data_IF_878000194937
#
_entry.id   IF_878000194937
#
_cell.length_a   1.000
_cell.length_b   1.000
_cell.length_c   1.000
_cell.angle_alpha   90.00
_cell.angle_beta   90.00
_cell.angle_gamma   90.00
#
_symmetry.space_group_name_H-M   'P 1'
#
loop_
_entity.id
_entity.type
_entity.pdbx_description
1 polymer ?
#
# COMPACT_ATOMS: atom_id res chain seq x y z
N UNK A 1 16.88 1.76 -5.02
CA UNK A 1 15.46 1.19 -4.79
C UNK A 1 15.62 -0.07 -4.09
N UNK A 2 14.64 -1.22 -3.69
CA UNK A 2 14.83 -2.50 -2.64
C UNK A 2 14.84 -3.16 -4.36
N UNK A 3 15.63 -4.28 -4.45
CA UNK A 3 15.68 -4.91 -5.65
C UNK A 3 14.46 -6.79 -5.38
N UNK A 4 13.40 -6.98 -6.31
CA UNK A 4 12.33 -7.63 -5.82
C UNK A 4 13.24 -9.08 -6.25
N UNK A 5 12.74 -10.02 -5.35
CA UNK A 5 13.26 -11.36 -6.13
C UNK A 5 12.49 -12.06 -7.11
N UNK A 6 13.71 -12.93 -7.84
CA UNK A 6 12.90 -13.87 -9.15
C UNK A 6 11.15 -14.28 -8.72
N UNK A 7 11.07 -14.50 -7.58
CA UNK A 7 10.13 -15.07 -6.90
C UNK A 7 9.10 -13.81 -6.94
N UNK A 8 9.32 -13.17 -6.50
CA UNK A 8 8.61 -11.62 -6.05
C UNK A 8 8.02 -11.17 -7.66
N UNK A 9 9.11 -11.18 -8.22
CA UNK A 9 8.26 -10.87 -9.56
C UNK A 9 7.61 -11.34 -10.66
N UNK A 10 7.82 -12.86 -9.99
CA UNK A 10 6.40 -13.29 -10.40
C UNK A 10 5.29 -13.65 -10.19
N UNK A 11 4.94 -12.93 -8.69
CA UNK A 11 3.95 -12.61 -8.21
C UNK A 11 3.70 -11.41 -8.63
N UNK A 12 4.51 -10.56 -8.62
CA UNK A 12 4.12 -9.06 -9.13
C UNK A 12 3.47 -9.25 -10.46
N UNK A 13 3.83 -9.62 -11.40
CA UNK A 13 3.40 -10.48 -12.71
C UNK A 13 2.55 -10.94 -12.80
N UNK A 14 1.96 -11.74 -12.11
CA UNK A 14 0.60 -12.29 -11.71
C UNK A 14 -0.19 -11.66 -11.38
N UNK A 15 -0.58 -10.23 -10.10
CA UNK A 15 -1.03 -9.62 -9.30
C UNK A 15 -1.16 -8.57 -10.52
N UNK A 16 -0.57 -8.31 -11.62
CA UNK A 16 -0.66 -7.46 -12.89
C UNK A 16 -1.56 -7.43 -13.54
N UNK A 17 -1.35 -9.20 -14.28
CA UNK A 17 -2.66 -9.96 -15.00
C UNK A 17 -4.09 -9.90 -14.32
N UNK A 18 -4.16 -10.02 -13.12
CA UNK A 18 -5.39 -10.20 -12.61
C UNK A 18 -5.99 -8.82 -12.39
N UNK A 19 -4.77 -8.02 -11.91
CA UNK A 19 -6.19 -6.66 -11.46
C UNK A 19 -6.42 -6.01 -12.67
N UNK A 20 -5.08 -6.12 -14.09
CA UNK A 20 -5.92 -5.09 -15.40
C UNK A 20 -6.87 -6.14 -15.89
N UNK A 21 -6.39 -7.54 -16.03
CA UNK A 21 -7.90 -8.52 -16.17
C UNK A 21 -9.33 -8.39 -15.43
N UNK A 22 -9.62 -7.80 -14.18
CA UNK A 22 -10.43 -7.31 -13.43
C UNK A 22 -10.42 -5.46 -13.91
N UNK A 23 -10.04 -4.54 -14.25
CA UNK A 23 -9.97 -3.35 -14.94
C UNK A 23 -10.57 -3.60 -16.02
N UNK A 24 -10.50 -4.31 -17.13
CA UNK A 24 -11.00 -4.27 -17.82
C UNK A 24 -12.15 -4.79 -18.52
N UNK A 25 -12.87 -6.08 -17.06
CA UNK A 25 -14.21 -6.20 -16.93
C UNK A 25 -15.22 -5.00 -16.46
N UNK A 26 -14.43 -3.91 -15.74
CA UNK A 26 -15.03 -2.62 -15.13
C UNK A 26 -15.79 -1.22 -16.34
N UNK A 27 -16.94 -0.68 -16.07
CA UNK A 27 -17.60 0.16 -16.69
C UNK A 27 -16.59 1.16 -16.53
N UNK A 28 -15.76 1.37 -15.55
CA UNK A 28 -15.07 2.82 -15.22
C UNK A 28 -14.02 2.79 -16.13
N UNK A 29 -13.28 1.45 -17.15
CA UNK A 29 -12.13 1.60 -17.78
C UNK A 29 -12.36 1.27 -19.21
N UNK A 30 -13.90 1.39 -19.65
CA UNK A 30 -14.22 0.55 -20.70
C UNK A 30 -13.41 1.34 -22.01
N UNK A 31 -13.26 2.79 -21.47
CA UNK A 31 -12.89 3.61 -23.16
C UNK A 31 -11.52 3.88 -22.93
N UNK A 32 -11.13 3.24 -21.88
CA UNK A 32 -9.54 3.69 -21.83
C UNK A 32 -8.71 2.32 -22.37
N UNK A 33 -7.35 2.84 -22.57
CA UNK A 33 -6.26 1.90 -23.11
C UNK A 33 -5.51 0.96 -21.93
N UNK A 34 -5.56 0.04 -21.59
CA UNK A 34 -5.15 -0.82 -20.67
C UNK A 34 -3.86 -1.27 -20.52
N UNK A 35 -3.89 -1.40 -22.03
CA UNK A 35 -2.43 -2.56 -22.34
C UNK A 35 -1.38 -1.86 -21.94
N UNK A 36 -1.09 -0.38 -22.11
CA UNK A 36 -0.04 0.18 -21.77
C UNK A 36 0.77 -0.34 -20.10
N UNK A 37 -0.28 -0.70 -19.51
CA UNK A 37 -0.34 -0.92 -17.69
C UNK A 37 1.06 -2.31 -17.73
N UNK A 38 0.30 -3.28 -19.02
CA UNK A 38 1.50 -4.17 -19.22
C UNK A 38 3.53 -3.61 -19.42
N UNK A 39 3.37 -3.25 -19.81
CA UNK A 39 4.71 -2.00 -19.76
C UNK A 39 5.50 -1.51 -18.50
N UNK A 40 4.75 -1.22 -17.56
CA UNK A 40 5.38 -0.52 -16.45
C UNK A 40 6.45 -1.52 -15.52
N UNK A 41 7.00 -1.17 -15.32
CA UNK A 41 8.14 -1.91 -14.07
C UNK A 41 7.41 -2.04 -13.19
N UNK A 42 7.41 -3.31 -12.28
CA UNK A 42 7.14 -3.27 -10.84
C UNK A 42 8.25 -3.86 -10.12
N UNK A 43 8.43 -3.06 -8.75
CA UNK A 43 9.38 -3.58 -7.86
C UNK A 43 8.57 -3.64 -6.51
N UNK A 44 9.38 -3.44 -5.53
CA UNK A 44 8.91 -3.52 -4.15
C UNK A 44 9.57 -2.45 -3.58
N UNK A 45 8.34 -1.70 -2.40
CA UNK A 45 9.59 -1.00 -1.56
C UNK A 45 10.58 -1.42 -0.24
N UNK A 46 10.87 -0.55 0.42
CA UNK A 46 12.03 -1.03 1.24
C UNK A 46 11.03 -1.91 2.59
N UNK A 47 11.15 -3.43 3.11
CA UNK A 47 10.41 -3.94 3.97
C UNK A 47 10.80 -3.21 5.28
N UNK A 48 11.22 -1.90 5.64
CA UNK A 48 10.93 -1.21 6.78
C UNK A 48 9.67 0.06 6.13
N UNK A 49 8.88 -0.06 5.27
CA UNK A 49 8.25 0.63 5.20
C UNK A 49 7.05 0.57 5.37
N UNK A 50 6.31 0.80 6.40
CA UNK A 50 4.90 0.88 7.34
C UNK A 50 3.86 1.51 7.20
N UNK A 51 3.85 3.08 6.41
CA UNK A 51 3.13 4.02 6.02
C UNK A 51 2.69 3.90 4.28
N UNK A 52 3.74 3.51 3.71
CA UNK A 52 3.32 3.52 2.34
C UNK A 52 3.27 1.91 1.99
N UNK A 53 2.14 1.25 1.23
CA UNK A 53 1.80 0.01 0.62
C UNK A 53 1.99 -0.36 -0.74
N UNK A 54 2.10 1.03 -1.23
CA UNK A 54 2.24 0.95 -2.75
C UNK A 54 2.73 2.38 -2.91
N UNK A 55 3.34 2.86 -4.32
CA UNK A 55 3.72 4.04 -4.70
C UNK A 55 4.06 3.92 -6.41
N UNK A 56 3.23 5.07 -7.41
CA UNK A 56 4.19 5.13 -8.59
C UNK A 56 4.94 6.31 -8.75
N UNK A 57 6.09 5.79 -9.27
CA UNK A 57 7.35 6.58 -9.29
C UNK A 57 7.39 6.83 -11.12
N UNK A 58 7.43 8.34 -10.66
CA UNK A 58 8.06 8.96 -12.26
C UNK A 58 9.07 9.00 -12.67
N UNK A 59 9.44 9.28 -14.09
CA UNK A 59 10.89 9.30 -14.72
C UNK A 59 11.36 10.63 -14.17
N UNK A 60 12.87 11.12 -14.04
CA UNK A 60 13.10 12.30 -13.05
C UNK A 60 13.34 13.47 -14.33
N UNK A 61 13.13 13.95 -13.65
CA UNK A 61 13.26 15.68 -14.51
C UNK A 61 11.55 15.82 -15.71
N UNK A 62 10.65 14.98 -15.04
CA UNK A 62 9.38 14.89 -15.88
C UNK A 62 8.13 16.76 -14.76
N UNK A 63 7.75 17.06 -15.75
CA UNK A 63 6.91 18.61 -14.93
C UNK A 63 5.51 17.89 -14.73
N UNK A 64 4.59 18.63 -13.92
CA UNK A 64 3.46 18.14 -13.40
C UNK A 64 2.33 17.84 -14.45
N UNK A 65 2.43 18.65 -15.84
CA UNK A 65 1.80 18.13 -16.97
C UNK A 65 2.02 17.21 -17.61
N UNK A 66 3.31 16.43 -17.25
CA UNK A 66 4.13 15.38 -18.19
C UNK A 66 3.74 14.17 -17.57
N UNK A 67 3.27 13.78 -16.59
CA UNK A 67 2.72 12.86 -15.38
C UNK A 67 1.85 11.73 -16.38
N UNK A 68 2.42 11.35 -17.65
CA UNK A 68 1.16 10.38 -18.30
C UNK A 68 2.13 8.86 -18.34
N UNK A 69 1.58 7.77 -18.35
CA UNK A 69 1.93 6.60 -18.09
C UNK A 69 2.89 5.94 -19.04
N UNK A 70 3.14 6.89 -19.98
CA UNK A 70 4.96 6.81 -20.57
C UNK A 70 6.09 7.11 -19.84
N UNK A 71 5.77 7.96 -18.64
CA UNK A 71 6.65 8.63 -18.01
C UNK A 71 6.50 8.01 -16.59
N UNK A 72 5.68 6.86 -16.52
CA UNK A 72 6.07 6.50 -15.17
C UNK A 72 7.43 5.32 -15.19
N UNK A 73 8.03 5.40 -14.22
CA UNK A 73 9.08 4.77 -14.40
C UNK A 73 8.94 3.18 -13.50
N UNK A 74 8.72 3.40 -12.65
CA UNK A 74 8.17 2.49 -11.54
C UNK A 74 6.73 2.27 -10.89
N UNK A 75 6.53 1.25 -10.88
CA UNK A 75 5.21 0.79 -9.54
C UNK A 75 5.59 -0.30 -8.66
N UNK A 76 5.83 0.51 -7.12
CA UNK A 76 6.53 -0.47 -6.10
C UNK A 76 5.47 -0.69 -5.06
N UNK A 77 5.29 -1.97 -4.68
CA UNK A 77 4.06 -2.55 -3.57
C UNK A 77 5.10 -3.11 -2.33
N UNK A 78 4.81 -2.73 -1.47
CA UNK A 78 5.25 -3.34 0.06
C UNK A 78 5.24 -5.01 -0.35
N UNK A 79 6.75 -5.44 -0.37
CA UNK A 79 7.05 -6.93 -0.43
C UNK A 79 5.96 -7.29 0.29
N UNK A 80 5.47 -7.08 1.79
CA UNK A 80 4.80 -8.54 2.71
C UNK A 80 3.15 -8.11 2.04
N UNK A 81 2.92 -7.42 0.98
CA UNK A 81 1.85 -7.35 0.31
C UNK A 81 1.72 -8.92 -0.36
N UNK A 82 2.60 -9.20 -0.64
CA UNK A 82 2.87 -10.86 -1.36
C UNK A 82 2.74 -12.09 -1.04
N UNK A 83 2.53 -11.56 0.21
CA UNK A 83 1.84 -13.32 1.18
C UNK A 83 0.23 -13.18 1.08
N UNK A 84 0.17 -14.82 0.87
CA UNK A 84 -1.66 -14.78 0.20
C UNK A 84 -2.44 -14.24 1.02
N UNK A 85 -2.24 -14.27 2.34
CA UNK A 85 -3.47 -13.49 3.17
C UNK A 85 -3.60 -11.81 2.99
N UNK A 86 -2.73 -11.12 1.91
CA UNK A 86 -3.18 -10.18 1.48
C UNK A 86 -3.16 -9.93 0.47
N UNK A 87 -3.48 -11.31 -1.00
CA UNK A 87 -3.65 -11.08 -1.79
C UNK A 87 -5.05 -9.89 -2.56
N UNK A 88 -6.02 -10.11 -1.45
CA UNK A 88 -7.04 -9.08 -1.99
C UNK A 88 -6.73 -7.64 -2.18
N UNK A 89 -5.99 -6.84 -0.59
CA UNK A 89 -5.24 -5.93 -0.69
C UNK A 89 -4.47 -5.41 -1.72
N UNK A 90 -3.82 -6.44 -1.94
CA UNK A 90 -2.46 -6.30 -2.90
C UNK A 90 -2.86 -5.76 -4.26
N UNK A 91 -4.01 -6.68 -4.59
CA UNK A 91 -4.51 -6.14 -5.46
C UNK A 91 -6.00 -4.89 -5.68
N UNK A 92 -5.84 -4.66 -4.44
CA UNK A 92 -6.71 -3.00 -4.31
C UNK A 92 -5.79 -2.05 -4.59
N UNK A 93 -4.76 -1.83 -3.92
CA UNK A 93 -3.21 -1.41 -3.74
C UNK A 93 -2.91 -1.23 -5.28
N UNK A 94 -2.74 -2.51 -5.92
CA UNK A 94 -2.01 -2.03 -7.29
C UNK A 94 -2.91 -1.24 -8.31
N UNK A 95 -4.73 -1.27 -8.02
CA UNK A 95 -5.18 -0.90 -8.99
C UNK A 95 -4.86 0.64 -8.45
N UNK A 96 -4.90 1.28 -7.24
CA UNK A 96 -4.75 2.45 -6.66
C UNK A 96 -3.72 2.87 -6.90
N UNK A 97 -2.63 2.82 -7.66
CA UNK A 97 -1.37 2.48 -8.51
C UNK A 97 -1.33 3.02 -9.79
N UNK A 98 -2.26 1.88 -10.52
CA UNK A 98 -2.44 2.36 -11.89
C UNK A 98 -3.95 3.30 -11.97
N UNK A 99 -4.41 3.46 -11.16
CA UNK A 99 -5.27 4.76 -11.60
C UNK A 99 -4.42 5.81 -11.67
N UNK A 100 -3.08 6.28 -10.42
CA UNK A 100 -2.44 7.05 -10.76
C UNK A 100 -1.37 7.19 -11.80
N UNK A 101 -1.35 5.98 -11.94
CA UNK A 101 -0.48 5.85 -13.62
C UNK A 101 -1.44 6.14 -15.06
N UNK A 102 -2.71 6.35 -14.84
CA UNK A 102 -3.42 6.39 -16.29
C UNK A 102 -3.56 7.85 -16.32
N UNK A 103 -3.11 8.76 -14.92
CA UNK A 103 -2.69 10.39 -14.80
C UNK A 103 -3.78 10.70 -13.84
N UNK A 104 -4.58 9.85 -13.06
CA UNK A 104 -5.40 10.16 -11.90
C UNK A 104 -4.62 10.68 -11.19
N UNK A 105 -4.06 11.46 -10.53
CA UNK A 105 -3.35 12.20 -9.38
C UNK A 105 -3.63 12.33 -7.68
N UNK A 106 -4.76 13.58 -8.19
CA UNK A 106 -5.17 13.94 -7.17
C UNK A 106 -6.67 13.08 -6.75
N UNK A 107 -6.02 12.66 -5.27
CA UNK A 107 -7.11 12.04 -4.48
C UNK A 107 -8.29 12.87 -4.27
N UNK A 108 -9.06 13.63 -5.43
CA UNK A 108 -10.37 14.06 -5.87
C UNK A 108 -11.33 13.19 -6.15
N UNK A 109 -12.75 13.60 -6.04
CA UNK A 109 -14.08 12.62 -5.82
C UNK A 109 -13.43 11.72 -7.14
N UNK A 110 -13.38 12.00 -8.73
CA UNK A 110 -12.96 11.21 -9.54
C UNK A 110 -12.08 9.98 -9.05
N UNK A 111 -10.95 10.20 -8.70
CA UNK A 111 -10.05 9.47 -8.49
C UNK A 111 -10.72 8.41 -7.12
N UNK A 112 -11.61 8.84 -6.06
CA UNK A 112 -11.96 8.36 -5.17
C UNK A 112 -12.85 7.15 -5.68
N UNK A 113 -14.04 7.57 -6.81
CA UNK A 113 -14.95 7.04 -7.97
C UNK A 113 -14.04 5.90 -8.40
N UNK A 114 -12.77 6.43 -8.75
CA UNK A 114 -12.79 5.09 -9.86
C UNK A 114 -11.47 4.16 -8.85
N UNK A 115 -11.07 4.40 -7.78
CA UNK A 115 -10.74 3.88 -6.45
C UNK A 115 -12.06 2.75 -6.56
N UNK A 116 -13.18 3.42 -5.95
CA UNK A 116 -14.77 2.52 -4.92
C UNK A 116 -14.94 1.80 -6.34
N UNK A 117 -14.59 1.74 -7.45
CA UNK A 117 -15.23 1.22 -8.40
C UNK A 117 -14.52 -0.18 -8.73
N UNK A 118 -13.48 -0.44 -7.36
CA UNK A 118 -13.00 -1.87 -7.69
C UNK A 118 -13.66 -2.75 -6.81
N UNK A 119 -14.39 -4.13 -8.19
CA UNK A 119 -15.79 -4.97 -7.14
C UNK A 119 -15.62 -5.45 -6.15
N UNK A 120 -13.67 -5.61 -5.36
CA UNK A 120 -13.50 -6.50 -4.22
C UNK A 120 -14.01 -5.32 -3.28
N UNK A 121 -15.00 -5.40 -2.29
CA UNK A 121 -15.69 -5.11 -0.93
C UNK A 121 -15.11 -5.28 -0.15
N UNK A 122 -14.71 -4.09 0.99
CA UNK A 122 -14.12 -4.09 1.81
C UNK A 122 -12.47 -3.88 1.76
N UNK A 123 -11.81 -4.66 0.49
CA UNK A 123 -10.23 -4.30 -0.06
C UNK A 123 -9.36 -3.36 0.99
N UNK A 124 -10.34 -1.97 0.59
CA UNK A 124 -9.79 -0.86 1.03
C UNK A 124 -9.45 -0.82 2.71
N UNK A 125 -10.43 -1.22 3.07
CA UNK A 125 -10.52 -1.47 4.48
C UNK A 125 -9.61 -2.18 5.38
N UNK A 126 -8.66 -2.92 4.71
CA UNK A 126 -7.47 -3.77 4.99
C UNK A 126 -6.57 -3.61 5.24
N UNK A 127 -6.37 -2.10 4.95
CA UNK A 127 -5.30 -0.98 4.76
C UNK A 127 -4.64 -0.68 6.35
N UNK A 128 -5.64 -0.56 7.02
CA UNK A 128 -5.22 -0.70 8.71
C UNK A 128 -4.84 -1.50 9.17
N UNK A 129 -5.50 -2.54 9.02
CA UNK A 129 -4.99 -4.44 9.33
C UNK A 129 -3.57 -4.90 8.82
N UNK A 130 -3.19 -3.85 7.92
CA UNK A 130 -2.17 -4.17 7.13
C UNK A 130 -1.18 -3.90 8.05
N UNK A 131 -1.11 -2.19 8.14
CA UNK A 131 -0.60 -1.10 8.98
C UNK A 131 0.05 -1.80 10.34
N UNK A 132 -1.07 -2.32 11.22
CA UNK A 132 -1.14 -3.02 11.80
C UNK A 132 -0.13 -4.22 12.07
N UNK A 133 -0.29 -5.14 11.45
CA UNK A 133 0.53 -6.34 11.23
C UNK A 133 2.03 -6.11 10.93
N UNK A 134 2.05 -5.07 9.76
CA UNK A 134 4.09 -4.45 9.63
C UNK A 134 4.44 -3.67 10.83
N UNK A 135 3.71 -3.27 11.93
CA UNK A 135 4.45 -2.58 13.32
C UNK A 135 4.47 -3.61 14.24
N UNK A 136 3.42 -4.62 14.25
CA UNK A 136 3.78 -5.86 15.27
C UNK A 136 4.91 -6.75 14.52
N UNK A 137 5.45 -6.92 13.39
CA UNK A 137 5.87 -7.81 12.98
C UNK A 137 7.50 -6.94 13.33
N UNK A 138 7.69 -5.82 13.59
CA UNK A 138 9.01 -5.23 13.42
C UNK A 138 9.26 -4.51 15.34
N UNK A 139 7.84 -4.66 15.75
CA UNK A 139 8.18 -4.43 17.08
C UNK A 139 9.10 -5.18 17.77
N UNK A 140 9.46 -4.45 18.50
CA UNK A 140 10.70 -4.71 20.34
C UNK A 140 10.21 -4.42 21.36
N UNK A 141 8.70 -3.80 21.30
CA UNK A 141 8.43 -3.41 22.35
C UNK A 141 6.99 -2.97 22.70
N UNK A 142 6.13 -3.23 23.03
CA UNK A 142 5.14 -2.99 23.14
C UNK A 142 4.72 -1.54 24.50
N UNK A 143 4.09 -0.74 23.98
CA UNK A 143 3.49 0.29 25.12
C UNK A 143 2.06 -0.21 25.24
N UNK A 144 1.97 -0.40 26.58
CA UNK A 144 0.51 -0.64 27.06
C UNK A 144 -0.43 0.05 27.56
N UNK A 145 -1.31 0.58 27.93
CA UNK A 145 -1.99 1.21 29.20
C UNK A 145 -2.74 0.34 29.70
N UNK A 146 -2.18 0.44 31.13
CA UNK A 146 -2.83 -0.71 32.24
C UNK A 146 -4.61 -0.46 32.52
N UNK A 147 -5.14 1.17 31.99
CA UNK A 147 -6.60 1.34 32.50
C UNK A 147 -7.16 0.39 30.80
N UNK A 148 -6.97 0.79 29.71
CA UNK A 148 -8.04 0.03 28.69
C UNK A 148 -7.53 -0.57 27.79
N UNK A 149 -6.22 -1.57 28.59
CA UNK A 149 -5.07 -2.37 27.97
C UNK A 149 -4.71 -2.34 26.67
N UNK A 150 -4.95 -1.07 26.14
CA UNK A 150 -4.58 -0.57 24.40
C UNK A 150 -3.48 -1.33 24.37
N UNK A 151 -2.75 -1.83 23.44
CA UNK A 151 -1.51 -2.23 22.43
C UNK A 151 -0.57 -1.34 22.04
N UNK A 152 0.16 -0.31 21.57
CA UNK A 152 1.17 -0.06 20.63
C UNK A 152 1.92 -0.52 20.57
N UNK A 153 2.48 -1.57 19.11
CA UNK A 153 3.57 -1.87 18.92
C UNK A 153 4.77 -1.17 18.44
N UNK A 154 5.93 -1.06 18.97
CA UNK A 154 6.85 0.01 18.93
C UNK A 154 8.29 -0.67 18.71
N UNK A 155 9.29 0.26 17.91
CA UNK A 155 10.52 -0.57 17.69
C UNK A 155 11.51 0.01 19.51
N UNK A 156 11.02 0.89 19.66
CA UNK A 156 11.75 1.64 20.90
C UNK A 156 10.80 1.63 22.07
N UNK A 157 11.39 1.26 23.34
CA UNK A 157 10.76 1.80 24.39
C UNK A 157 10.18 3.27 24.88
N UNK A 158 9.39 3.71 25.43
CA UNK A 158 8.67 4.92 25.68
C UNK A 158 8.99 5.92 26.76
N UNK A 159 10.05 4.97 27.37
CA UNK A 159 10.78 5.60 28.72
C UNK A 159 10.10 6.59 29.54
N UNK A 160 8.49 6.57 29.82
CA UNK A 160 7.59 6.77 30.76
C UNK A 160 6.94 8.29 29.41
N UNK A 161 7.18 8.57 28.65
CA UNK A 161 7.22 9.85 28.12
C UNK A 161 6.15 10.00 26.59
N UNK A 162 5.16 8.57 27.25
CA UNK A 162 4.27 8.94 26.28
C UNK A 162 2.98 8.90 27.13
N UNK A 163 1.62 8.87 26.78
CA UNK A 163 0.64 8.91 27.71
C UNK A 163 -0.58 8.35 26.51
N UNK A 164 -1.45 7.44 27.05
CA UNK A 164 -2.91 6.65 25.92
C UNK A 164 -3.66 7.97 26.13
N UNK A 165 -4.08 7.72 24.64
CA UNK A 165 -4.76 9.24 24.06
C UNK A 165 -6.41 8.57 24.93
N UNK A 166 -6.57 7.86 25.21
CA UNK A 166 -7.99 7.63 25.66
C UNK A 166 -8.16 7.42 27.39
N UNK A 167 -7.00 7.45 27.79
CA UNK A 167 -6.97 7.51 29.65
C UNK A 167 -5.96 8.52 30.19
N UNK A 168 -4.90 9.08 29.33
CA UNK A 168 -4.48 10.40 29.89
C UNK A 168 -3.25 9.57 30.65
N UNK A 169 -3.02 7.97 31.08
CA UNK A 169 -2.75 7.34 32.03
C UNK A 169 -1.15 7.42 30.89
N UNK A 170 0.00 7.25 31.90
CA UNK A 170 1.06 6.84 31.15
C UNK A 170 1.50 5.36 30.74
N UNK A 171 2.03 5.09 29.72
CA UNK A 171 1.94 4.13 29.05
C UNK A 171 3.44 3.30 30.02
N UNK A 172 2.80 1.90 29.89
CA UNK A 172 3.96 1.02 30.29
C UNK A 172 4.97 0.34 29.33
N UNK A 173 5.99 0.42 29.36
CA UNK A 173 7.21 -0.44 28.02
C UNK A 173 7.10 -2.09 28.42
N UNK A 174 6.35 -3.01 27.68
CA UNK A 174 6.86 -4.31 27.73
C UNK A 174 8.05 -4.66 26.74
N UNK A 175 8.64 -5.71 27.01
CA UNK A 175 9.86 -6.07 26.04
C UNK A 175 8.94 -7.39 25.08
N UNK A 176 9.22 -7.23 24.20
CA UNK A 176 8.72 -8.39 22.98
C UNK A 176 10.03 -9.27 22.90
#
# INVERSE_FOLDING_TARGET
MAKPSDEQLVQLNELRGLVIGIMSDMVAWRDHDLTKLYNIELGVLRKNATQRHGVTRWRKGVSGDELTIENVHTIELHPELLAHQWNPYAAFVLHHEFIHALGYREHNRLFRSLEHSWPGLDAGDLGPKFTESLRRKSAKWLWICHDCNTEFPRKKPSNGGFRCRSCGTVLMDVKL
#
